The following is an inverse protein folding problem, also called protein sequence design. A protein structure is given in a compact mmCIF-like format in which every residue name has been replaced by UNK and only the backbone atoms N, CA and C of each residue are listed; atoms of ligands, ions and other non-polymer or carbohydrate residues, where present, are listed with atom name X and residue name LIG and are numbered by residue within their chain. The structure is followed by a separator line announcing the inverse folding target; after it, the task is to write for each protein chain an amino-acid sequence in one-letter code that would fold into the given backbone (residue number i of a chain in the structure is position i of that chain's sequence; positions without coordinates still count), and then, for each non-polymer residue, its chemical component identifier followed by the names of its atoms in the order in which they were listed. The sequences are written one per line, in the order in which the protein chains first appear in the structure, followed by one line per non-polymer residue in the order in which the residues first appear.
data_IF_530844394033
#
_entry.id   IF_530844394033
#
_cell.length_a   1.000
_cell.length_b   1.000
_cell.length_c   1.000
_cell.angle_alpha   90.00
_cell.angle_beta   90.00
_cell.angle_gamma   90.00
#
_symmetry.space_group_name_H-M   'P 1'
#
loop_
_entity.id
_entity.type
_entity.pdbx_description
1 polymer ?
#
# COMPACT_ATOMS: atom_id res chain seq x y z
N UNK A 1 31.29 -15.45 0.14
CA UNK A 1 30.54 -15.14 -0.29
C UNK A 1 30.21 -15.19 -1.88
N UNK A 2 31.14 -15.94 -2.07
CA UNK A 2 30.82 -16.42 -3.29
C UNK A 2 29.56 -17.49 -4.06
N UNK A 3 29.81 -18.63 -2.74
CA UNK A 3 28.03 -19.58 -2.92
C UNK A 3 26.98 -18.45 -3.10
N UNK A 4 27.17 -17.44 -2.13
CA UNK A 4 25.96 -16.97 -1.65
C UNK A 4 25.30 -16.03 -3.13
N UNK A 5 26.32 -15.36 -4.24
CA UNK A 5 26.13 -14.85 -5.36
C UNK A 5 26.16 -15.87 -6.46
N UNK A 6 26.29 -16.81 -6.61
CA UNK A 6 26.11 -18.23 -7.54
C UNK A 6 24.80 -18.64 -7.36
N UNK A 7 24.29 -18.73 -6.32
CA UNK A 7 22.46 -19.21 -5.66
C UNK A 7 21.90 -18.04 -6.43
N UNK A 8 22.15 -16.72 -6.50
CA UNK A 8 21.35 -15.47 -6.78
C UNK A 8 21.02 -15.30 -8.31
N UNK A 9 22.35 -16.19 -8.67
CA UNK A 9 22.56 -15.83 -10.20
C UNK A 9 23.01 -14.19 -10.69
N UNK A 10 24.01 -14.08 -9.64
CA UNK A 10 24.71 -12.32 -9.62
C UNK A 10 25.77 -12.61 -10.42
N UNK A 11 26.00 -13.95 -10.99
CA UNK A 11 27.44 -13.98 -11.75
C UNK A 11 27.08 -13.96 -13.15
N UNK A 12 25.42 -13.77 -13.52
CA UNK A 12 24.88 -13.90 -14.87
C UNK A 12 24.72 -12.30 -15.57
N UNK A 13 24.53 -12.38 -16.60
CA UNK A 13 23.91 -11.32 -17.71
C UNK A 13 22.85 -10.53 -16.52
N UNK A 14 22.69 -9.12 -16.96
CA UNK A 14 21.70 -8.17 -16.29
C UNK A 14 19.77 -9.19 -16.92
N UNK A 15 20.37 -9.49 -18.12
CA UNK A 15 18.97 -10.07 -18.79
C UNK A 15 18.44 -11.57 -18.54
N UNK A 16 19.82 -12.60 -18.30
CA UNK A 16 19.40 -13.47 -17.39
C UNK A 16 19.49 -13.33 -16.22
N UNK A 17 19.61 -12.66 -15.29
CA UNK A 17 18.92 -12.19 -13.74
C UNK A 17 17.62 -12.34 -13.51
N UNK A 18 17.10 -11.10 -14.68
CA UNK A 18 15.50 -10.61 -14.77
C UNK A 18 14.84 -12.09 -14.99
N UNK A 19 15.36 -12.59 -16.61
CA UNK A 19 14.58 -14.11 -16.54
C UNK A 19 14.29 -14.83 -15.37
N UNK A 20 15.04 -15.03 -14.73
CA UNK A 20 15.57 -16.00 -13.52
C UNK A 20 14.45 -15.86 -12.61
N UNK A 21 14.65 -14.30 -11.90
CA UNK A 21 13.63 -13.52 -10.70
C UNK A 21 12.53 -13.52 -11.45
N UNK A 22 12.15 -13.10 -12.63
CA UNK A 22 10.41 -13.49 -12.97
C UNK A 22 10.00 -14.98 -12.79
N UNK A 23 11.11 -15.54 -13.60
CA UNK A 23 10.13 -17.47 -13.54
C UNK A 23 9.90 -17.63 -11.67
N UNK A 24 10.87 -17.28 -11.48
CA UNK A 24 11.31 -17.43 -9.31
C UNK A 24 9.70 -16.90 -9.35
N UNK A 25 9.13 -15.51 -9.50
CA UNK A 25 8.06 -14.93 -9.17
C UNK A 25 6.91 -15.61 -9.40
N UNK A 26 6.55 -15.94 -10.43
CA UNK A 26 5.60 -17.28 -11.18
C UNK A 26 5.62 -18.27 -10.01
N UNK A 27 6.84 -18.66 -9.78
CA UNK A 27 6.72 -19.62 -9.00
C UNK A 27 6.51 -19.67 -7.28
N UNK A 28 6.30 -18.57 -7.03
CA UNK A 28 6.41 -18.46 -5.77
C UNK A 28 7.38 -18.58 -5.13
N UNK A 29 8.59 -18.04 -5.66
CA UNK A 29 10.03 -18.32 -4.80
C UNK A 29 10.20 -16.83 -4.67
N UNK A 30 10.23 -15.89 -4.04
CA UNK A 30 10.65 -14.38 -3.41
C UNK A 30 11.79 -14.33 -2.95
N UNK A 31 12.75 -15.38 -2.78
CA UNK A 31 14.06 -15.70 -2.25
C UNK A 31 14.32 -15.34 -0.74
N UNK A 32 15.34 -14.48 -0.28
CA UNK A 32 15.75 -14.87 0.88
C UNK A 32 16.00 -13.39 1.11
N UNK A 33 15.78 -12.60 2.49
CA UNK A 33 15.97 -11.28 2.84
C UNK A 33 17.68 -11.36 3.77
N UNK A 34 18.42 -11.49 3.23
CA UNK A 34 19.34 -10.76 3.74
C UNK A 34 19.94 -9.81 4.94
N UNK A 35 18.52 -8.73 4.78
CA UNK A 35 18.31 -8.00 5.75
C UNK A 35 17.67 -8.42 7.50
N UNK A 36 16.86 -9.18 7.50
CA UNK A 36 16.04 -10.33 8.32
C UNK A 36 16.17 -11.23 8.28
N UNK A 37 17.08 -11.84 7.94
CA UNK A 37 17.90 -13.27 7.65
C UNK A 37 16.75 -14.67 7.54
N UNK A 38 15.58 -14.12 6.79
CA UNK A 38 14.65 -15.09 6.49
C UNK A 38 13.86 -14.88 5.26
N UNK A 39 13.39 -16.08 4.45
CA UNK A 39 13.13 -15.80 3.11
C UNK A 39 11.54 -14.50 3.32
N UNK A 40 11.76 -14.09 2.08
CA UNK A 40 10.91 -13.10 1.86
C UNK A 40 9.30 -13.17 2.01
N UNK A 41 8.59 -14.30 1.55
CA UNK A 41 7.47 -14.36 1.69
C UNK A 41 6.87 -14.44 3.50
N UNK A 42 7.63 -15.24 4.28
CA UNK A 42 7.85 -15.25 5.55
C UNK A 42 7.35 -13.91 5.78
N UNK A 43 8.54 -13.02 5.57
CA UNK A 43 8.18 -11.53 6.34
C UNK A 43 7.30 -10.73 5.16
N UNK A 44 6.88 -11.08 4.24
CA UNK A 44 5.17 -10.13 3.98
C UNK A 44 3.76 -11.06 4.56
N UNK A 45 4.00 -12.43 4.99
CA UNK A 45 2.96 -13.03 5.65
C UNK A 45 2.66 -12.57 6.94
N UNK A 46 4.09 -11.90 7.73
CA UNK A 46 3.88 -12.06 8.93
C UNK A 46 3.68 -10.25 9.27
N UNK A 47 3.11 -9.54 8.32
CA UNK A 47 3.09 -8.22 7.65
C UNK A 47 1.78 -8.12 7.15
N UNK A 48 1.29 -8.94 6.40
CA UNK A 48 0.29 -9.05 5.72
C UNK A 48 -1.07 -8.85 6.69
N UNK A 49 -1.60 -9.20 7.85
CA UNK A 49 -2.04 -9.53 9.09
C UNK A 49 -2.36 -7.40 9.54
N UNK A 50 -1.33 -6.96 9.55
CA UNK A 50 -1.18 -5.64 10.49
C UNK A 50 -1.92 -4.80 9.35
N UNK A 51 -1.35 -4.82 8.01
CA UNK A 51 -1.66 -4.18 6.74
C UNK A 51 -3.11 -4.07 6.67
N UNK A 52 -3.65 -5.82 6.54
CA UNK A 52 -5.35 -5.72 6.23
C UNK A 52 -5.90 -4.93 7.55
N UNK A 53 -5.20 -5.55 8.58
CA UNK A 53 -6.49 -4.83 10.07
C UNK A 53 -6.41 -3.58 9.73
N UNK A 54 -5.31 -2.69 9.68
CA UNK A 54 -5.02 -0.86 9.04
C UNK A 54 -5.83 -0.08 7.85
N UNK A 55 -5.42 -1.27 6.96
CA UNK A 55 -6.70 -0.67 5.50
C UNK A 55 -8.05 -1.14 5.71
N UNK A 56 -9.10 -2.27 6.32
CA UNK A 56 -9.70 -2.43 6.51
C UNK A 56 -10.62 -1.39 7.50
N UNK A 57 -9.71 -1.35 9.07
CA UNK A 57 -10.27 -0.69 10.01
C UNK A 57 -10.51 1.07 9.18
N UNK A 58 -9.29 1.73 8.72
CA UNK A 58 -9.38 2.41 7.86
C UNK A 58 -10.42 3.08 7.03
N UNK A 59 -10.72 1.82 5.77
CA UNK A 59 -12.13 1.83 5.12
C UNK A 59 -13.60 2.33 5.73
N UNK A 60 -13.70 1.43 6.38
CA UNK A 60 -15.19 1.18 7.20
C UNK A 60 -15.00 2.40 7.76
N UNK A 61 -14.13 3.11 9.12
CA UNK A 61 -14.10 4.47 9.53
C UNK A 61 -14.27 5.93 8.62
N UNK A 62 -13.52 5.42 7.08
CA UNK A 62 -13.37 6.36 6.51
C UNK A 62 -14.90 6.88 5.95
N UNK A 63 -15.40 5.68 5.35
CA UNK A 63 -16.64 5.51 4.62
C UNK A 63 -17.81 5.42 5.62
N UNK A 64 -17.67 5.39 6.66
CA UNK A 64 -18.80 5.32 7.46
C UNK A 64 -19.09 6.65 8.17
N UNK A 65 -18.05 7.44 8.27
CA UNK A 65 -18.08 9.28 8.54
C UNK A 65 -18.21 9.68 7.76
N UNK A 66 -17.34 9.41 6.62
CA UNK A 66 -17.86 10.16 5.00
C UNK A 66 -19.59 10.50 4.65
N UNK A 67 -20.37 8.85 4.74
CA UNK A 67 -21.69 8.59 4.52
C UNK A 67 -22.14 9.83 5.24
N UNK A 68 -22.43 9.94 6.66
CA UNK A 68 -22.64 10.53 7.71
C UNK A 68 -22.39 12.04 7.70
N UNK A 69 -21.13 12.20 7.01
CA UNK A 69 -21.14 13.78 7.53
C UNK A 69 -21.91 14.26 5.73
N UNK A 70 -22.00 13.26 4.83
CA UNK A 70 -22.70 13.64 3.39
C UNK A 70 -23.75 13.56 3.17
N UNK A 71 -24.43 12.77 4.46
CA UNK A 71 -25.84 13.29 4.85
C UNK A 71 -26.54 14.24 5.23
N UNK A 72 -25.44 14.50 6.31
CA UNK A 72 -26.19 15.41 7.10
C UNK A 72 -25.80 17.01 6.75
N UNK A 73 -24.90 17.56 5.76
CA UNK A 73 -25.03 18.25 4.56
C UNK A 73 -25.93 18.12 3.56
N UNK A 74 -26.62 16.83 2.96
CA UNK A 74 -27.44 17.14 2.05
C UNK A 74 -28.78 16.97 3.02
N UNK A 75 -28.62 17.19 3.84
CA UNK A 75 -30.36 17.53 5.18
C UNK A 75 -30.48 18.89 4.96
N UNK A 76 -28.73 19.41 5.03
CA UNK A 76 -29.37 20.89 5.39
C UNK A 76 -28.66 21.84 4.31
N UNK A 77 -28.84 21.31 2.85
CA UNK A 77 -28.71 21.97 1.66
C UNK A 77 -28.75 23.34 1.78
N UNK A 78 -27.47 24.40 1.51
CA UNK A 78 -27.45 25.86 1.26
C UNK A 78 -27.46 26.41 2.96
N UNK A 79 -27.24 25.29 3.61
CA UNK A 79 -26.55 26.42 5.51
C UNK A 79 -25.23 25.61 5.30
N UNK A 80 -24.88 26.54 6.54
CA UNK A 80 -23.50 27.03 6.66
C UNK A 80 -22.41 25.19 7.22
N UNK A 81 -23.40 24.34 7.66
CA UNK A 81 -23.29 23.32 7.81
C UNK A 81 -22.60 22.58 6.51
N UNK A 82 -23.45 22.77 5.51
CA UNK A 82 -23.38 22.04 3.81
C UNK A 82 -21.95 22.50 3.55
N UNK A 83 -21.88 23.95 3.61
CA UNK A 83 -20.63 24.99 3.10
C UNK A 83 -19.33 24.66 3.67
N UNK A 84 -19.63 24.38 5.44
CA UNK A 84 -18.69 24.05 5.99
C UNK A 84 -17.69 22.73 5.87
N UNK A 85 -18.99 21.61 5.81
CA UNK A 85 -18.33 19.99 5.32
C UNK A 85 -17.81 20.31 3.43
N UNK A 86 -18.18 21.14 2.51
CA UNK A 86 -17.72 20.94 1.50
C UNK A 86 -16.54 21.98 1.48
N UNK A 87 -16.06 22.66 1.95
CA UNK A 87 -14.70 23.45 2.48
C UNK A 87 -13.77 22.50 2.81
N UNK A 88 -14.21 21.67 3.96
CA UNK A 88 -12.83 20.38 4.54
C UNK A 88 -12.70 20.13 3.61
N UNK A 89 -13.97 19.44 2.66
CA UNK A 89 -13.68 18.03 1.65
C UNK A 89 -12.42 18.87 0.30
N UNK A 90 -12.88 19.90 0.37
CA UNK A 90 -12.03 20.32 -0.60
C UNK A 90 -10.15 20.57 -0.23
N UNK A 91 -10.08 20.89 1.01
CA UNK A 91 -8.84 21.14 1.88
C UNK A 91 -8.73 19.76 1.64
N UNK A 92 -9.10 18.45 2.15
CA UNK A 92 -8.24 17.45 2.12
C UNK A 92 -8.25 16.86 0.95
N UNK A 93 -9.20 17.12 0.34
CA UNK A 93 -8.55 17.08 -1.65
C UNK A 93 -7.24 17.07 -2.06
N UNK A 94 -7.44 18.79 -2.00
CA UNK A 94 -6.37 19.72 -2.30
C UNK A 94 -4.74 19.39 -1.85
N UNK A 95 -4.97 19.14 -0.45
CA UNK A 95 -3.58 18.86 0.36
C UNK A 95 -3.08 17.44 -0.14
N UNK A 96 -3.84 16.45 -0.87
CA UNK A 96 -3.69 15.11 -1.35
C UNK A 96 -3.33 15.92 -2.61
N UNK A 97 -3.40 16.27 -3.30
CA UNK A 97 -2.74 17.04 -4.48
C UNK A 97 -0.82 17.30 -4.52
N UNK A 98 -1.47 18.62 -3.34
CA UNK A 98 -0.20 19.50 -3.19
C UNK A 98 0.65 18.34 -3.00
N UNK A 99 1.38 17.16 -2.61
CA UNK A 99 2.40 16.85 -1.52
C UNK A 99 3.11 15.77 -2.59
N UNK A 100 3.07 15.41 -3.88
CA UNK A 100 3.54 14.97 -5.10
C UNK A 100 4.53 15.33 -5.80
N UNK A 101 4.60 16.33 -6.06
CA UNK A 101 5.63 17.15 -6.55
C UNK A 101 7.08 17.71 -6.03
#
# INVERSE_FOLDING_TARGET
MEMLRKNFGLDKSIPEQLLIYIKNLFLFDLGFSFRHNMEVLEIILDRLGATLLLMTTTLFLSVGVGILLGLFAAMRVNHWQDSLISILAIISYATHFFGWD
#
